data_IF_811034766479
#
_entry.id   IF_811034766479
#
_cell.length_a   1.000
_cell.length_b   1.000
_cell.length_c   1.000
_cell.angle_alpha   90.00
_cell.angle_beta   90.00
_cell.angle_gamma   90.00
#
_symmetry.space_group_name_H-M   'P 1'
#
loop_
_entity.id
_entity.type
_entity.pdbx_description
1 polymer ?
#
# COMPACT_ATOMS: atom_id res chain seq x y z
N UNK A 1 -6.75 -4.01 -4.10
CA UNK A 1 -7.72 -5.45 -5.08
C UNK A 1 -7.05 -7.18 -5.04
N UNK A 2 -6.44 -6.87 -5.86
CA UNK A 2 -5.83 -8.20 -6.52
C UNK A 2 -5.21 -8.87 -5.32
N UNK A 3 -4.33 -7.95 -4.63
CA UNK A 3 -3.50 -9.17 -3.38
C UNK A 3 -4.39 -9.02 -2.72
N UNK A 4 -5.95 -8.99 -2.37
CA UNK A 4 -6.55 -9.22 -1.33
C UNK A 4 -6.47 -10.72 -1.78
N UNK A 5 -7.30 -10.96 -3.10
CA UNK A 5 -7.52 -12.18 -3.57
C UNK A 5 -6.18 -13.11 -3.58
N UNK A 6 -5.47 -12.31 -3.82
CA UNK A 6 -4.01 -13.63 -3.33
C UNK A 6 -3.86 -13.79 -2.12
N UNK A 7 -3.95 -12.90 -1.50
CA UNK A 7 -3.59 -13.12 -0.30
C UNK A 7 -4.51 -14.10 0.80
N UNK A 8 -5.72 -14.33 0.14
CA UNK A 8 -6.68 -14.78 1.13
C UNK A 8 -7.47 -16.21 0.55
N UNK A 9 -6.86 -16.14 -0.96
CA UNK A 9 -7.39 -17.17 -2.07
C UNK A 9 -8.86 -17.08 -1.95
N UNK A 10 -9.39 -16.60 -1.86
CA UNK A 10 -11.03 -16.25 -1.98
C UNK A 10 -11.65 -14.68 -2.51
N UNK A 11 -12.53 -15.09 -2.92
CA UNK A 11 -13.25 -13.57 -3.75
C UNK A 11 -13.61 -12.30 -3.30
N UNK A 12 -13.89 -11.39 -3.24
CA UNK A 12 -14.41 -10.11 -2.84
C UNK A 12 -15.88 -10.14 -2.51
N UNK A 13 -16.71 -10.17 -1.93
CA UNK A 13 -18.04 -10.13 -2.17
C UNK A 13 -18.88 -8.72 -1.97
N UNK A 14 -18.37 -7.88 -1.57
CA UNK A 14 -18.73 -5.90 -1.42
C UNK A 14 -17.43 -5.33 -0.98
N UNK A 15 -18.06 -4.29 -1.75
CA UNK A 15 -17.00 -2.85 -1.42
C UNK A 15 -17.70 -1.64 -0.62
N UNK A 16 -17.45 -0.85 0.47
CA UNK A 16 -17.77 0.18 0.32
C UNK A 16 -17.00 0.91 0.41
N UNK A 17 -16.58 2.74 -0.46
CA UNK A 17 -15.77 3.43 -0.32
C UNK A 17 -16.43 4.64 0.50
N UNK A 18 -15.52 5.42 1.54
CA UNK A 18 -16.07 6.42 2.59
C UNK A 18 -14.45 7.43 1.76
N UNK A 19 -15.56 8.51 1.69
CA UNK A 19 -14.57 9.76 1.30
C UNK A 19 -14.77 10.85 1.84
N UNK A 20 -13.52 10.60 2.98
CA UNK A 20 -13.35 11.89 4.25
C UNK A 20 -13.37 13.22 3.54
N UNK A 21 -12.86 14.30 4.24
CA UNK A 21 -12.75 15.65 3.50
C UNK A 21 -11.82 15.86 3.09
N UNK A 22 -11.70 16.22 1.68
CA UNK A 22 -10.64 16.65 0.44
C UNK A 22 -9.35 16.96 0.94
N UNK A 23 -8.33 16.62 0.87
CA UNK A 23 -6.90 17.40 1.29
C UNK A 23 -7.16 18.73 0.24
N UNK A 24 -6.61 19.90 1.07
CA UNK A 24 -6.72 21.00 0.31
C UNK A 24 -5.82 21.33 -1.02
N UNK A 25 -4.68 20.11 -1.11
CA UNK A 25 -3.72 20.35 -2.54
C UNK A 25 -4.25 19.05 -3.46
N UNK A 26 -5.62 18.67 -2.87
CA UNK A 26 -6.23 17.63 -4.41
C UNK A 26 -6.55 18.34 -4.98
N UNK A 27 -6.19 17.96 -6.47
CA UNK A 27 -7.19 18.87 -7.65
C UNK A 27 -8.49 19.29 -7.67
N UNK A 28 -9.01 20.05 -8.61
CA UNK A 28 -10.46 19.84 -8.27
C UNK A 28 -11.37 18.71 -8.80
N UNK A 29 -12.46 18.11 -7.84
CA UNK A 29 -12.99 17.51 -8.48
C UNK A 29 -12.67 15.50 -7.92
N UNK A 30 -11.09 15.41 -7.65
CA UNK A 30 -10.38 14.62 -7.08
C UNK A 30 -11.26 14.42 -5.51
N UNK A 31 -12.19 13.15 -5.61
CA UNK A 31 -11.90 12.85 -3.94
C UNK A 31 -10.45 12.46 -3.30
N UNK A 32 -9.85 12.58 -2.53
CA UNK A 32 -8.44 12.14 -1.99
C UNK A 32 -8.44 12.87 -0.42
N UNK A 33 -8.19 11.96 0.65
CA UNK A 33 -7.86 10.58 0.69
C UNK A 33 -9.49 10.09 0.47
N UNK A 34 -9.64 8.59 0.55
CA UNK A 34 -10.70 7.26 -0.20
C UNK A 34 -10.02 6.45 1.24
N UNK A 35 -11.26 6.03 1.42
CA UNK A 35 -11.31 4.72 2.32
C UNK A 35 -12.13 3.67 1.36
N UNK A 36 -11.16 2.46 0.77
CA UNK A 36 -12.35 0.94 0.83
C UNK A 36 -12.22 0.11 1.78
N UNK A 37 -13.23 -0.19 1.95
CA UNK A 37 -13.98 -1.84 2.91
C UNK A 37 -14.40 -2.48 2.40
N UNK A 38 -13.23 -3.71 1.63
CA UNK A 38 -13.70 -4.38 1.38
C UNK A 38 -13.93 -5.80 1.99
N UNK A 39 -14.92 -6.72 1.91
CA UNK A 39 -15.29 -8.13 2.40
C UNK A 39 -15.37 -9.06 1.63
N UNK A 40 -14.70 -10.30 1.95
CA UNK A 40 -14.74 -11.52 1.26
C UNK A 40 -15.49 -12.59 1.55
N UNK A 41 -15.66 -13.62 0.81
CA UNK A 41 -16.58 -14.60 0.84
C UNK A 41 -17.07 -15.26 2.01
N UNK A 42 -15.95 -15.43 3.17
CA UNK A 42 -15.72 -15.77 3.86
C UNK A 42 -16.22 -14.88 5.12
N UNK A 43 -16.08 -13.85 5.06
CA UNK A 43 -16.52 -12.47 6.15
C UNK A 43 -15.30 -12.06 6.64
N UNK A 44 -14.13 -12.07 5.98
CA UNK A 44 -12.47 -11.13 6.15
C UNK A 44 -13.11 -9.69 5.93
N UNK A 45 -12.66 -8.92 6.51
CA UNK A 45 -12.61 -7.47 6.24
C UNK A 45 -11.28 -7.36 5.35
N UNK A 46 -10.93 -6.40 5.00
CA UNK A 46 -10.00 -5.29 4.10
C UNK A 46 -10.14 -3.99 4.41
N UNK A 47 -9.65 -2.66 4.76
CA UNK A 47 -9.76 -1.30 4.88
C UNK A 47 -8.07 -1.37 3.63
N UNK A 48 -8.48 -0.05 2.82
CA UNK A 48 -7.50 0.17 2.04
C UNK A 48 -7.76 1.57 1.90
N UNK A 49 -6.84 2.55 2.40
CA UNK A 49 -6.71 3.52 2.83
C UNK A 49 -5.61 4.37 1.25
N UNK A 50 -6.37 4.97 0.93
CA UNK A 50 -5.81 5.88 -0.25
C UNK A 50 -5.26 7.55 -0.09
N UNK A 51 -5.04 7.39 0.01
CA UNK A 51 -3.96 9.43 -0.31
C UNK A 51 -2.87 9.19 -1.19
N UNK A 52 -3.60 9.40 -2.33
CA UNK A 52 -2.47 9.76 -3.03
C UNK A 52 -1.70 11.38 -3.65
N UNK A 53 -2.62 12.20 -2.78
CA UNK A 53 -1.78 13.66 -3.10
C UNK A 53 -1.16 14.35 -1.19
N UNK A 54 -0.82 13.04 -0.50
CA UNK A 54 0.11 13.14 0.65
C UNK A 54 0.95 14.49 0.88
N UNK A 55 2.16 14.26 -0.55
CA UNK A 55 2.71 15.42 -0.26
C UNK A 55 4.32 14.51 0.11
N UNK A 56 4.20 13.52 0.65
CA UNK A 56 5.36 13.02 1.55
C UNK A 56 6.23 12.03 0.83
N UNK A 57 5.65 11.03 0.36
CA UNK A 57 6.63 10.06 -0.46
C UNK A 57 5.40 9.40 -1.12
N UNK A 58 6.31 7.89 -1.61
CA UNK A 58 5.07 6.91 -2.32
C UNK A 58 5.45 5.80 -0.88
N UNK A 59 4.45 5.55 -0.34
CA UNK A 59 4.31 4.16 0.48
C UNK A 59 3.29 3.09 0.02
N UNK A 60 3.37 1.76 -0.05
CA UNK A 60 2.15 1.30 0.35
C UNK A 60 2.71 0.36 1.67
N UNK A 61 1.97 0.11 2.29
CA UNK A 61 1.99 -0.68 3.89
C UNK A 61 1.02 -1.92 3.30
N UNK A 62 1.00 -3.05 4.07
CA UNK A 62 -0.09 -4.17 4.42
C UNK A 62 -0.02 -4.58 5.20
N UNK A 63 -1.08 -5.18 6.53
CA UNK A 63 -0.83 -5.63 7.71
C UNK A 63 -2.35 -6.43 7.31
N UNK A 64 -1.49 -7.77 8.25
CA UNK A 64 -2.51 -8.99 8.25
C UNK A 64 -2.94 -9.10 9.77
N UNK A 65 -3.76 -9.01 10.21
CA UNK A 65 -4.40 -8.89 11.94
C UNK A 65 -4.77 -10.30 11.45
N UNK A 66 -4.04 -11.46 12.82
CA UNK A 66 -4.99 -12.98 13.02
C UNK A 66 -5.12 -13.28 14.20
N UNK A 67 -5.78 -14.01 14.85
CA UNK A 67 -6.26 -14.87 16.05
C UNK A 67 -5.20 -14.49 17.05
N UNK A 68 -3.81 -15.08 16.78
CA UNK A 68 -2.73 -14.97 17.43
C UNK A 68 -1.68 -13.95 17.60
N UNK A 69 -1.94 -12.83 16.39
CA UNK A 69 -0.72 -12.06 16.11
C UNK A 69 -0.86 -11.53 14.57
N UNK A 70 -0.32 -10.49 14.31
CA UNK A 70 -0.18 -10.05 13.31
C UNK A 70 1.21 -9.86 12.03
N UNK A 71 1.10 -9.77 11.24
CA UNK A 71 2.06 -9.64 10.31
C UNK A 71 2.31 -8.32 9.54
N UNK A 72 3.38 -7.61 9.35
CA UNK A 72 2.96 -6.38 8.41
C UNK A 72 4.47 -6.36 7.51
N UNK A 73 4.51 -5.94 6.16
CA UNK A 73 5.37 -5.14 5.27
C UNK A 73 5.30 -3.89 4.76
N UNK A 74 6.18 -3.59 4.25
CA UNK A 74 5.99 -2.39 3.50
C UNK A 74 5.99 -1.12 4.51
N UNK A 75 6.89 -1.12 5.24
CA UNK A 75 7.11 -0.14 6.50
C UNK A 75 8.62 0.24 5.82
N UNK A 76 8.76 0.07 4.92
CA UNK A 76 10.51 0.54 4.33
C UNK A 76 11.20 1.21 5.25
N UNK A 77 11.35 0.43 6.31
CA UNK A 77 12.73 0.18 7.34
C UNK A 77 14.17 -0.03 6.85
N UNK A 78 14.30 0.91 6.12
CA UNK A 78 15.98 0.82 5.27
C UNK A 78 16.80 1.30 6.04
N UNK A 79 17.45 2.23 5.44
CA UNK A 79 18.75 2.55 6.20
C UNK A 79 18.13 3.79 7.11
N UNK A 80 18.67 3.99 8.12
CA UNK A 80 18.42 4.94 9.46
C UNK A 80 19.77 5.56 9.79
N UNK A 81 19.60 6.86 8.92
CA UNK A 81 20.52 7.87 9.35
C UNK A 81 20.45 8.96 10.52
N UNK A 82 21.82 8.68 11.26
CA UNK A 82 21.71 10.11 12.34
C UNK A 82 22.93 11.39 11.60
N UNK A 83 22.59 12.44 11.50
CA UNK A 83 23.53 13.18 11.03
C UNK A 83 23.18 14.92 11.79
N UNK A 84 24.59 15.75 12.05
CA UNK A 84 24.06 17.07 12.80
C UNK A 84 23.68 17.86 12.09
N UNK A 85 23.21 18.68 12.33
CA UNK A 85 22.94 18.88 14.10
C UNK A 85 21.85 18.25 15.08
N UNK A 86 21.12 16.86 14.14
CA UNK A 86 20.85 16.02 15.21
C UNK A 86 19.29 15.81 14.48
N UNK A 87 19.61 15.88 13.18
CA UNK A 87 18.44 14.62 12.35
C UNK A 87 18.61 13.16 12.57
N UNK A 88 17.46 12.78 12.63
CA UNK A 88 17.08 11.09 12.67
C UNK A 88 16.46 10.34 11.79
N UNK A 89 16.56 9.63 10.62
CA UNK A 89 15.67 9.25 9.84
C UNK A 89 15.74 8.70 8.48
N UNK A 90 15.06 7.94 7.53
CA UNK A 90 15.60 6.95 6.27
C UNK A 90 15.17 8.23 4.98
N UNK A 91 15.44 7.34 3.57
CA UNK A 91 15.28 7.98 2.46
C UNK A 91 13.54 7.43 2.37
N UNK A 92 12.22 8.26 2.29
CA UNK A 92 11.18 7.61 1.55
C UNK A 92 10.92 7.19 0.21
N UNK A 93 10.64 6.04 -0.73
CA UNK A 93 11.08 6.05 -2.05
C UNK A 93 10.06 7.20 -2.61
N UNK A 94 10.64 7.72 -3.83
CA UNK A 94 9.58 8.79 -4.23
C UNK A 94 8.55 8.62 -5.25
N UNK A 95 8.64 7.31 -5.69
CA UNK A 95 7.24 6.86 -6.83
C UNK A 95 7.01 5.62 -6.47
N UNK A 96 6.22 5.15 -7.26
CA UNK A 96 6.03 3.23 -7.40
C UNK A 96 7.17 2.72 -8.11
N UNK A 97 8.15 3.55 -9.16
CA UNK A 97 8.97 2.93 -9.89
C UNK A 97 10.60 2.48 -9.10
N UNK A 98 10.78 2.83 -8.21
CA UNK A 98 11.92 2.87 -7.56
C UNK A 98 11.21 1.71 -6.44
N UNK A 99 9.98 1.99 -5.70
CA UNK A 99 9.35 0.90 -4.81
C UNK A 99 9.17 -0.60 -5.40
N UNK A 100 8.30 -0.99 -6.63
CA UNK A 100 8.23 -1.63 -7.15
C UNK A 100 9.05 -2.39 -8.37
N UNK A 101 10.55 -2.00 -8.73
CA UNK A 101 11.62 -1.96 -9.60
C UNK A 101 11.65 -3.62 -9.88
N UNK A 102 12.26 -3.84 -9.13
CA UNK A 102 12.16 -4.97 -8.39
C UNK A 102 11.49 -6.45 -8.98
N UNK A 103 10.27 -5.79 -8.72
CA UNK A 103 8.94 -6.79 -8.74
C UNK A 103 8.66 -6.70 -10.28
N UNK A 104 8.61 -6.07 -10.95
CA UNK A 104 8.65 -5.31 -12.34
C UNK A 104 9.54 -6.71 -13.31
N UNK A 105 10.89 -6.21 -12.45
CA UNK A 105 12.00 -6.82 -13.09
C UNK A 105 11.57 -8.52 -12.86
N UNK A 106 11.29 -8.97 -11.71
CA UNK A 106 10.71 -10.36 -11.55
C UNK A 106 10.03 -10.86 -12.52
N UNK A 107 8.62 -10.34 -12.50
CA UNK A 107 7.73 -10.65 -13.08
C UNK A 107 7.87 -10.77 -14.73
N UNK A 108 8.55 -9.98 -15.44
CA UNK A 108 8.83 -10.40 -16.67
C UNK A 108 9.85 -11.38 -17.06
N UNK A 109 11.31 -11.87 -15.87
CA UNK A 109 11.76 -12.84 -16.09
C UNK A 109 11.06 -13.95 -15.66
N UNK A 110 10.04 -14.00 -14.68
CA UNK A 110 9.51 -15.18 -14.41
C UNK A 110 8.11 -15.58 -16.17
N UNK A 111 8.04 -14.79 -16.75
CA UNK A 111 7.12 -14.71 -17.87
C UNK A 111 8.18 -15.45 -19.10
N UNK A 112 8.83 -14.79 -19.22
CA UNK A 112 10.14 -15.27 -20.03
C UNK A 112 10.64 -16.97 -19.66
N UNK A 113 10.67 -17.18 -18.51
CA UNK A 113 10.82 -18.58 -18.09
C UNK A 113 10.15 -19.53 -18.35
N UNK A 114 8.99 -19.10 -18.71
CA UNK A 114 7.47 -20.10 -18.61
C UNK A 114 7.51 -19.38 -20.21
N UNK A 115 7.73 -19.86 -20.92
CA UNK A 115 7.54 -19.91 -22.14
C UNK A 115 8.87 -20.58 -23.02
#
# INVERSE_FOLDING_TARGET
VDVTRFLFDEEIVSIQIVTPSANPDAPQGLADPQIAILRTASGRHVDVELFVTTGVAYEVRTEVVAEKGSAMIGLDVGLVRKSAPGTWGGILTPSFKERFGQAYDTEFQCWVDAV
#
